data_IF_078707492121
#
_entry.id   IF_078707492121
#
_cell.length_a   1.000
_cell.length_b   1.000
_cell.length_c   1.000
_cell.angle_alpha   90.00
_cell.angle_beta   90.00
_cell.angle_gamma   90.00
#
_symmetry.space_group_name_H-M   'P 1'
#
loop_
_entity.id
_entity.type
_entity.pdbx_description
1 polymer ?
#
# COMPACT_ATOMS: atom_id res chain seq x y z
N UNK A 1 -18.21 -1.07 8.56
CA UNK A 1 -17.87 -1.52 10.29
C UNK A 1 -16.65 -1.41 10.53
N UNK A 2 -16.22 -0.80 11.78
CA UNK A 2 -14.80 -0.44 11.87
C UNK A 2 -13.46 -1.67 11.84
N UNK A 3 -14.17 -3.10 12.46
CA UNK A 3 -13.33 -4.16 11.96
C UNK A 3 -13.24 -4.39 11.23
N UNK A 4 -14.43 -4.36 9.56
CA UNK A 4 -13.96 -4.48 8.38
C UNK A 4 -13.12 -3.46 7.51
N UNK A 5 -13.17 -2.51 8.24
CA UNK A 5 -11.96 -1.24 7.57
C UNK A 5 -10.80 -1.84 7.65
N UNK A 6 -10.62 -1.87 8.93
CA UNK A 6 -9.46 -2.49 9.82
C UNK A 6 -8.74 -3.56 8.72
N UNK A 7 -9.49 -4.76 8.28
CA UNK A 7 -8.72 -5.58 7.75
C UNK A 7 -8.40 -5.28 6.36
N UNK A 8 -9.51 -4.60 5.79
CA UNK A 8 -9.21 -4.01 4.21
C UNK A 8 -7.80 -3.31 4.49
N UNK A 9 -7.95 -2.36 4.71
CA UNK A 9 -6.64 -1.64 5.27
C UNK A 9 -5.20 -2.66 5.13
N UNK A 10 -5.44 -3.09 6.66
CA UNK A 10 -4.41 -3.92 7.32
C UNK A 10 -3.60 -4.49 5.88
N UNK A 11 -4.89 -5.40 5.02
CA UNK A 11 -4.82 -6.08 3.65
C UNK A 11 -3.25 -5.65 2.59
N UNK A 12 -4.44 -3.91 2.46
CA UNK A 12 -3.46 -3.56 1.38
C UNK A 12 -2.10 -2.88 1.96
N UNK A 13 -1.98 -2.72 3.13
CA UNK A 13 -0.88 -2.18 3.62
C UNK A 13 0.45 -3.55 3.73
N UNK A 14 0.10 -4.60 3.85
CA UNK A 14 0.76 -5.58 3.37
C UNK A 14 0.96 -5.75 2.52
N UNK A 15 0.31 -5.79 1.61
CA UNK A 15 0.58 -5.40 0.08
C UNK A 15 1.30 -4.07 -0.41
N UNK A 16 1.37 -2.81 0.33
CA UNK A 16 2.22 -2.49 0.00
C UNK A 16 3.46 -2.25 0.37
N UNK A 17 3.97 -3.17 1.40
CA UNK A 17 5.20 -3.83 2.10
C UNK A 17 5.56 -4.95 1.72
N UNK A 18 5.12 -6.09 0.48
CA UNK A 18 5.60 -6.96 0.55
C UNK A 18 5.04 -7.48 -0.79
N UNK A 19 4.38 -6.82 -1.50
CA UNK A 19 3.75 -7.19 -2.91
C UNK A 19 4.86 -6.53 -3.71
N UNK A 20 5.08 -5.50 -3.51
CA UNK A 20 5.86 -4.82 -4.88
C UNK A 20 7.59 -5.23 -5.11
N UNK A 21 7.77 -5.28 -6.07
CA UNK A 21 9.79 -5.42 -6.67
C UNK A 21 9.63 -4.60 -7.48
N UNK A 22 11.08 -3.36 -7.56
CA UNK A 22 11.65 -2.60 -8.49
C UNK A 22 10.64 -1.86 -9.27
N UNK A 23 9.82 -1.49 -8.11
CA UNK A 23 8.55 -0.28 -8.70
C UNK A 23 7.86 -1.21 -9.10
N UNK A 24 7.64 -2.19 -9.09
CA UNK A 24 6.20 -2.91 -10.06
C UNK A 24 5.17 -3.23 -9.05
N UNK A 25 4.16 -3.48 -9.40
CA UNK A 25 3.37 -4.57 -8.17
C UNK A 25 3.41 -5.81 -8.63
N UNK A 26 3.62 -6.68 -7.90
CA UNK A 26 3.33 -8.78 -8.06
C UNK A 26 2.20 -8.75 -8.33
N UNK A 27 1.63 -9.25 -9.21
CA UNK A 27 0.28 -9.75 -9.39
C UNK A 27 0.01 -11.36 -8.66
N UNK A 28 1.38 -11.95 -8.61
CA UNK A 28 1.07 -13.26 -7.76
C UNK A 28 1.24 -13.38 -6.13
N UNK A 29 1.72 -11.98 -5.80
CA UNK A 29 1.85 -11.65 -4.67
C UNK A 29 0.83 -11.00 -3.81
N UNK A 30 0.19 -10.59 -4.76
CA UNK A 30 -1.55 -9.81 -4.41
C UNK A 30 -2.22 -11.65 -4.05
N UNK A 31 -2.40 -11.81 -5.02
CA UNK A 31 -3.20 -13.20 -4.77
C UNK A 31 -2.82 -14.07 -3.70
N UNK A 32 -1.30 -14.57 -3.39
CA UNK A 32 -1.18 -15.13 -2.39
C UNK A 32 -1.26 -14.64 -0.83
N UNK A 33 -1.36 -13.01 -0.85
CA UNK A 33 -1.64 -12.20 -0.07
C UNK A 33 -3.48 -12.03 0.27
N UNK A 34 -4.31 -11.92 -0.34
CA UNK A 34 -5.46 -12.28 -0.54
C UNK A 34 -6.06 -13.24 0.12
N UNK A 35 -5.58 -14.05 -0.87
CA UNK A 35 -6.08 -15.77 -0.17
C UNK A 35 -5.86 -15.87 1.02
N UNK A 36 -4.58 -15.69 1.74
CA UNK A 36 -4.07 -15.91 3.01
C UNK A 36 -5.17 -15.24 4.27
N UNK A 37 -5.73 -13.78 3.53
CA UNK A 37 -6.45 -13.07 4.51
C UNK A 37 -8.11 -13.65 3.83
N UNK A 38 -8.60 -13.85 3.24
CA UNK A 38 -9.60 -14.58 2.67
C UNK A 38 -9.73 -15.79 3.05
N UNK A 39 -8.86 -16.62 3.82
CA UNK A 39 -9.04 -17.77 4.91
C UNK A 39 -9.40 -17.50 5.79
N UNK A 40 -9.37 -16.87 6.26
CA UNK A 40 -9.95 -16.44 7.69
C UNK A 40 -11.37 -16.05 7.89
N UNK A 41 -11.23 -15.06 6.60
CA UNK A 41 -12.57 -14.13 6.43
C UNK A 41 -12.74 -13.47 5.14
N UNK A 42 -13.62 -13.58 4.37
CA UNK A 42 -14.09 -13.49 3.14
C UNK A 42 -14.30 -11.77 2.86
N UNK A 43 -13.74 -10.99 2.10
CA UNK A 43 -14.23 -9.77 1.99
C UNK A 43 -15.47 -9.41 1.03
N UNK A 44 -16.29 -8.21 1.56
CA UNK A 44 -17.06 -8.08 0.95
C UNK A 44 -16.83 -7.43 -0.28
N UNK A 45 -17.86 -7.13 -1.36
CA UNK A 45 -18.05 -6.17 -2.44
C UNK A 45 -17.17 -5.31 -2.25
N UNK A 46 -18.15 -4.45 -0.94
CA UNK A 46 -17.83 -3.47 -1.26
C UNK A 46 -16.19 -2.92 -0.83
N UNK A 47 -15.57 -4.21 0.00
CA UNK A 47 -14.50 -3.85 0.59
C UNK A 47 -13.42 -4.24 -0.61
N UNK A 48 -14.06 -5.02 -1.38
CA UNK A 48 -12.83 -5.55 -2.67
C UNK A 48 -12.85 -4.03 -3.84
N UNK A 49 -14.12 -3.57 -3.77
CA UNK A 49 -14.34 -2.25 -4.87
C UNK A 49 -13.53 -1.05 -4.01
N UNK A 50 -13.46 -0.93 -2.74
CA UNK A 50 -12.29 0.03 -2.10
C UNK A 50 -10.97 -0.17 -2.26
N UNK A 51 -10.45 -1.45 -2.52
CA UNK A 51 -8.95 -1.91 -2.16
C UNK A 51 -7.78 -1.01 -2.86
N UNK A 52 -8.19 -0.44 -4.39
CA UNK A 52 -7.83 0.06 -5.11
C UNK A 52 -7.37 1.68 -4.37
N UNK A 53 -8.53 2.63 -3.60
CA UNK A 53 -8.57 3.54 -3.26
C UNK A 53 -7.85 3.63 -1.66
N UNK A 54 -7.77 2.25 -1.28
CA UNK A 54 -7.07 1.91 0.13
C UNK A 54 -5.45 2.62 -0.54
N UNK A 55 -5.33 1.61 -1.28
CA UNK A 55 -3.92 1.26 -1.21
C UNK A 55 -3.24 2.81 -2.01
N UNK A 56 -4.02 3.44 -2.46
CA UNK A 56 -3.53 4.93 -2.96
C UNK A 56 -3.53 5.52 -1.85
N UNK A 57 -4.04 5.69 -0.96
CA UNK A 57 -4.06 6.35 0.63
C UNK A 57 -3.24 5.71 1.27
N UNK A 58 -2.96 4.65 1.51
CA UNK A 58 -1.65 4.34 2.35
C UNK A 58 -0.34 4.41 1.54
N UNK A 59 -0.47 4.29 -0.18
CA UNK A 59 0.80 5.01 -0.66
C UNK A 59 1.28 6.47 -0.54
N UNK A 60 0.23 7.41 -0.35
CA UNK A 60 -0.03 8.69 -0.18
C UNK A 60 0.63 9.19 1.14
N UNK A 61 0.28 8.22 2.11
CA UNK A 61 0.51 8.57 3.59
C UNK A 61 1.88 7.74 3.65
N UNK A 62 2.72 6.82 3.26
CA UNK A 62 3.74 6.74 3.28
C UNK A 62 4.44 8.05 2.82
N UNK A 63 4.40 8.11 1.80
CA UNK A 63 4.85 9.28 1.10
C UNK A 63 4.89 10.67 1.75
N UNK A 64 4.27 11.38 2.31
CA UNK A 64 3.81 12.15 2.88
C UNK A 64 4.76 12.69 4.66
N UNK A 65 4.61 11.03 4.83
CA UNK A 65 5.60 10.43 6.33
C UNK A 65 6.82 10.36 6.02
N UNK A 66 7.57 9.95 4.50
CA UNK A 66 8.69 10.31 3.97
C UNK A 66 9.36 11.20 4.06
N UNK A 67 8.43 12.32 3.15
CA UNK A 67 8.80 13.58 3.29
C UNK A 67 9.47 14.16 4.15
N UNK A 68 8.26 14.46 5.36
CA UNK A 68 8.12 15.25 6.39
C UNK A 68 9.56 14.57 7.06
N UNK A 69 9.90 13.14 7.38
CA UNK A 69 11.00 12.97 8.20
C UNK A 69 12.12 12.99 7.56
N UNK A 70 12.57 12.88 6.17
CA UNK A 70 13.72 12.93 5.10
C UNK A 70 14.55 14.36 4.37
N UNK A 71 13.02 15.08 4.10
CA UNK A 71 13.22 16.50 3.79
C UNK A 71 12.86 17.51 4.44
N UNK A 72 12.04 17.42 5.35
CA UNK A 72 11.86 18.48 6.59
C UNK A 72 12.63 18.70 7.76
N UNK A 73 12.41 17.39 8.32
CA UNK A 73 12.71 16.94 9.76
C UNK A 73 13.93 16.95 9.67
N UNK A 74 14.55 16.39 9.08
CA UNK A 74 16.17 15.43 8.68
C UNK A 74 16.74 15.59 7.60
N UNK A 75 17.00 16.73 6.78
CA UNK A 75 17.21 16.92 5.34
C UNK A 75 19.32 16.97 5.85
N UNK A 76 19.48 16.44 4.31
CA UNK A 76 20.78 16.16 4.08
C UNK A 76 21.07 14.64 4.33
N UNK A 77 20.27 13.87 5.16
CA UNK A 77 20.39 12.19 4.92
C UNK A 77 20.33 11.38 3.02
N UNK A 78 20.86 10.23 3.22
CA UNK A 78 20.55 9.87 1.78
C UNK A 78 19.11 9.46 1.86
N UNK A 79 18.52 9.69 2.55
CA UNK A 79 16.96 8.94 2.58
C UNK A 79 16.22 10.30 1.96
N UNK A 80 16.48 11.50 1.06
CA UNK A 80 15.99 12.61 1.20
C UNK A 80 15.02 12.64 -0.05
N UNK A 81 15.37 11.00 -1.09
CA UNK A 81 14.40 11.52 -2.48
C UNK A 81 13.45 10.39 -2.15
N UNK A 82 13.96 9.42 -0.68
CA UNK A 82 12.08 7.84 -0.72
C UNK A 82 11.48 7.87 -0.77
N UNK A 83 10.56 9.27 -0.22
CA UNK A 83 9.39 9.81 -0.59
C UNK A 83 8.93 9.18 -2.45
N UNK A 84 9.74 9.91 -3.32
CA UNK A 84 9.14 9.42 -4.96
C UNK A 84 9.09 8.01 -4.89
N UNK A 85 9.70 7.23 -4.10
CA UNK A 85 9.66 5.41 -4.71
C UNK A 85 8.08 5.50 -4.56
N UNK A 86 7.10 5.95 -3.19
CA UNK A 86 5.80 5.70 -3.25
C UNK A 86 5.03 6.91 -4.06
N UNK A 87 5.64 8.01 -4.84
CA UNK A 87 4.60 8.95 -5.41
C UNK A 87 5.03 7.63 -7.04
N UNK A 88 6.38 7.54 -7.31
CA UNK A 88 5.98 6.52 -8.35
C UNK A 88 4.67 5.45 -8.73
N UNK A 89 4.87 4.94 -7.37
CA UNK A 89 4.14 4.19 -7.59
C UNK A 89 2.68 4.43 -7.96
N UNK A 90 2.16 5.48 -7.61
CA UNK A 90 0.38 6.29 -7.92
C UNK A 90 0.25 6.07 -9.73
N UNK A 91 1.38 5.59 -10.28
CA UNK A 91 1.25 5.31 -11.92
C UNK A 91 0.65 3.96 -12.59
N UNK A 92 0.90 3.50 -11.20
CA UNK A 92 0.99 1.71 -11.88
C UNK A 92 -0.36 1.37 -12.12
N UNK A 93 -0.60 0.37 -12.63
CA UNK A 93 -1.98 -0.46 -12.91
C UNK A 93 -1.71 -1.66 -11.70
N UNK A 94 -2.64 -1.51 -10.75
CA UNK A 94 -3.13 -2.65 -9.58
C UNK A 94 -3.44 -3.76 -10.51
N UNK A 95 -3.03 -5.02 -9.55
CA UNK A 95 -3.58 -6.16 -9.91
C UNK A 95 -5.03 -6.47 -9.21
N UNK A 96 -5.76 -4.95 -8.94
CA UNK A 96 -7.17 -5.43 -7.91
C UNK A 96 -8.18 -4.31 -8.61
#
# INVERSE_FOLDING_TARGET
EVCHDFLAFDLVMTFVGFGWEDGEPVAERWESILDGYQSVRRLGNDELDALADLHRLATLSIAAWRYWQFVINMPGTEHTDRYLEMVNRLDKQLPF
#
